data_IF_833260761193
#
_entry.id   IF_833260761193
#
_cell.length_a   1.000
_cell.length_b   1.000
_cell.length_c   1.000
_cell.angle_alpha   90.00
_cell.angle_beta   90.00
_cell.angle_gamma   90.00
#
_symmetry.space_group_name_H-M   'P 1'
#
loop_
_entity.id
_entity.type
_entity.pdbx_description
1 polymer ?
#
# COMPACT_ATOMS: atom_id res chain seq x y z
N UNK A 1 -0.98 -10.11 -2.61
CA UNK A 1 0.27 -10.29 -3.03
C UNK A 1 0.76 -8.99 -2.83
N UNK A 2 2.16 -9.49 -1.70
CA UNK A 2 2.83 -7.71 -1.31
C UNK A 2 3.88 -7.26 -1.80
N UNK A 3 3.53 -5.70 -2.31
CA UNK A 3 4.92 -5.20 -3.02
C UNK A 3 5.29 -3.74 -2.59
N UNK A 4 6.65 -3.83 -2.24
CA UNK A 4 7.60 -2.75 -1.69
C UNK A 4 7.74 -1.73 -2.96
N UNK A 5 7.91 -0.11 -2.64
CA UNK A 5 8.09 0.90 -3.52
C UNK A 5 9.03 1.68 -2.57
N UNK A 6 9.22 2.60 -3.25
CA UNK A 6 10.63 3.78 -3.31
C UNK A 6 9.92 4.52 -4.02
N UNK A 7 9.83 5.80 -3.78
CA UNK A 7 9.01 7.48 -4.95
C UNK A 7 10.21 7.67 -4.81
N UNK A 8 9.96 8.74 -6.16
CA UNK A 8 10.66 10.35 -6.57
C UNK A 8 9.95 10.97 -7.08
N UNK A 9 9.70 12.32 -7.26
CA UNK A 9 8.84 12.89 -7.58
C UNK A 9 9.33 13.73 -9.24
N UNK A 10 8.01 13.88 -10.01
CA UNK A 10 8.52 14.72 -11.02
C UNK A 10 6.85 15.70 -11.50
N UNK A 11 6.98 16.67 -11.56
CA UNK A 11 6.15 17.95 -11.37
C UNK A 11 5.68 18.38 -12.84
N UNK A 12 3.77 18.36 -12.67
CA UNK A 12 2.76 18.87 -13.70
C UNK A 12 3.15 20.02 -14.22
N UNK A 13 3.56 20.58 -15.52
CA UNK A 13 3.09 21.65 -16.29
C UNK A 13 2.33 21.25 -17.79
N UNK A 14 1.06 21.46 -17.76
CA UNK A 14 0.71 21.47 -19.14
C UNK A 14 -0.83 21.52 -19.25
N UNK A 15 -1.58 22.13 -18.51
CA UNK A 15 -2.93 22.52 -18.01
C UNK A 15 -3.32 23.56 -18.76
N UNK A 16 -3.20 24.69 -19.54
CA UNK A 16 -3.52 25.50 -19.32
C UNK A 16 -3.86 25.83 -21.33
N UNK A 17 -3.40 24.89 -22.17
CA UNK A 17 -4.11 24.98 -23.02
C UNK A 17 -5.09 25.15 -23.50
N UNK A 18 -5.92 24.37 -23.14
CA UNK A 18 -7.08 24.26 -23.67
C UNK A 18 -8.59 24.82 -23.63
N UNK A 19 -8.19 26.08 -22.75
CA UNK A 19 -9.72 27.07 -22.39
C UNK A 19 -9.79 28.31 -23.45
N UNK A 20 -9.58 28.11 -24.74
CA UNK A 20 -9.00 28.89 -25.88
C UNK A 20 -10.22 28.50 -27.02
N UNK A 21 -10.33 26.99 -27.25
CA UNK A 21 -11.26 26.19 -28.17
C UNK A 21 -12.65 26.05 -27.86
N UNK A 22 -13.20 26.53 -26.84
CA UNK A 22 -14.56 25.73 -26.03
C UNK A 22 -15.69 26.99 -26.25
N UNK A 23 -15.51 28.22 -26.22
CA UNK A 23 -15.81 29.87 -26.59
C UNK A 23 -17.11 29.79 -27.30
N UNK A 24 -16.68 28.99 -28.41
CA UNK A 24 -17.81 29.78 -30.01
C UNK A 24 -18.98 29.00 -30.18
N UNK A 25 -19.51 27.99 -29.76
CA UNK A 25 -20.63 27.48 -30.05
C UNK A 25 -21.52 26.76 -28.96
N UNK A 26 -22.52 27.94 -28.55
CA UNK A 26 -23.45 27.46 -27.85
C UNK A 26 -24.87 28.14 -27.89
N UNK A 27 -25.92 27.01 -28.45
CA UNK A 27 -26.91 26.76 -28.08
C UNK A 27 -27.07 25.50 -28.29
N UNK A 28 -28.35 25.20 -27.12
CA UNK A 28 -29.14 24.22 -27.13
C UNK A 28 -28.41 23.14 -25.84
N UNK A 29 -28.69 23.32 -24.47
CA UNK A 29 -28.30 22.65 -23.58
C UNK A 29 -30.06 21.45 -23.65
N UNK A 30 -29.76 20.55 -23.99
CA UNK A 30 -30.98 19.75 -23.82
C UNK A 30 -30.35 18.40 -23.70
N UNK A 31 -29.16 18.54 -23.29
CA UNK A 31 -28.62 16.90 -22.91
C UNK A 31 -27.42 17.35 -21.74
N UNK A 32 -27.70 17.84 -20.83
CA UNK A 32 -27.29 17.30 -19.08
C UNK A 32 -27.62 15.97 -18.10
N UNK A 33 -27.71 15.44 -19.18
CA UNK A 33 -27.69 14.12 -18.45
C UNK A 33 -27.23 12.54 -18.90
N UNK A 34 -26.37 12.70 -20.27
CA UNK A 34 -25.87 11.35 -20.82
C UNK A 34 -24.50 11.83 -21.40
N UNK A 35 -23.77 12.50 -20.89
CA UNK A 35 -21.94 12.83 -20.69
C UNK A 35 -21.48 12.35 -19.22
N UNK A 36 -22.07 11.33 -18.70
CA UNK A 36 -21.37 9.76 -18.61
C UNK A 36 -20.85 9.05 -19.08
N UNK A 37 -20.40 9.67 -20.12
CA UNK A 37 -19.16 8.86 -20.68
C UNK A 37 -17.74 8.65 -20.06
N UNK A 38 -18.00 7.87 -19.01
CA UNK A 38 -17.21 7.09 -17.94
C UNK A 38 -16.19 6.20 -18.45
N UNK A 39 -15.15 6.69 -19.45
CA UNK A 39 -13.88 6.48 -18.75
C UNK A 39 -13.56 6.93 -17.54
N UNK A 40 -14.39 6.78 -16.34
CA UNK A 40 -13.65 6.57 -15.22
C UNK A 40 -12.26 5.70 -15.45
N UNK A 41 -11.81 6.07 -15.89
CA UNK A 41 -9.82 6.09 -15.77
C UNK A 41 -9.81 5.85 -13.61
N UNK A 42 -10.50 5.20 -13.01
CA UNK A 42 -10.71 4.43 -11.59
C UNK A 42 -8.86 5.11 -11.56
N UNK A 43 -8.53 5.71 -11.03
CA UNK A 43 -7.82 6.01 -10.04
C UNK A 43 -7.46 4.68 -8.81
N UNK A 44 -6.41 3.72 -9.17
CA UNK A 44 -6.43 2.64 -8.33
C UNK A 44 -6.42 2.62 -7.00
N UNK A 45 -6.99 1.94 -6.26
CA UNK A 45 -7.26 2.61 -4.94
C UNK A 45 -5.70 1.10 -3.68
N UNK A 46 -5.29 2.34 -2.91
CA UNK A 46 -4.34 1.32 -2.44
C UNK A 46 -4.49 1.92 -0.43
N UNK A 47 -4.30 0.91 0.28
CA UNK A 47 -4.16 1.29 1.64
C UNK A 47 -3.12 0.92 2.19
N UNK A 48 -2.89 0.95 3.29
CA UNK A 48 -1.97 0.40 3.86
C UNK A 48 -2.37 -0.86 4.82
N UNK A 49 -1.53 -1.67 4.43
CA UNK A 49 -2.10 -3.11 4.95
C UNK A 49 -1.00 -3.90 6.06
N UNK A 50 -0.21 -3.19 6.26
CA UNK A 50 1.09 -3.86 7.30
C UNK A 50 2.20 -2.75 7.20
N UNK A 51 2.69 -3.42 8.74
CA UNK A 51 4.21 -2.92 8.99
C UNK A 51 5.01 -3.93 9.18
N UNK A 52 6.08 -4.20 8.92
CA UNK A 52 7.03 -5.40 8.74
C UNK A 52 8.51 -4.93 9.61
N UNK A 53 8.71 -6.09 10.71
CA UNK A 53 9.68 -6.15 11.30
C UNK A 53 10.84 -6.75 10.91
N UNK A 54 11.91 -6.57 10.16
CA UNK A 54 12.86 -7.28 8.96
C UNK A 54 14.07 -7.27 10.44
N UNK A 55 14.18 -8.82 10.59
CA UNK A 55 15.41 -8.79 11.13
C UNK A 55 15.99 -9.43 10.43
N UNK A 56 17.45 -9.92 10.15
CA UNK A 56 18.84 -10.30 9.86
C UNK A 56 18.73 -11.08 11.22
N UNK A 57 18.28 -12.14 11.18
CA UNK A 57 17.89 -13.29 12.36
C UNK A 57 17.84 -14.61 12.22
N UNK A 58 18.75 -15.27 12.93
CA UNK A 58 18.06 -16.97 12.58
C UNK A 58 17.65 -17.43 13.85
N UNK A 59 17.13 -16.82 14.64
CA UNK A 59 16.25 -16.91 15.47
C UNK A 59 15.21 -15.93 15.63
N UNK A 60 14.31 -16.36 14.72
CA UNK A 60 12.91 -15.34 14.67
C UNK A 60 11.74 -15.19 15.93
N UNK A 61 11.73 -16.34 16.60
CA UNK A 61 11.20 -16.38 18.01
C UNK A 61 11.47 -15.48 19.03
N UNK A 62 12.98 -15.58 19.07
CA UNK A 62 13.19 -14.35 20.07
C UNK A 62 13.04 -13.02 19.49
N UNK A 63 13.45 -12.63 18.32
CA UNK A 63 13.54 -11.69 17.57
C UNK A 63 11.89 -10.93 18.28
N UNK A 64 11.04 -12.05 17.95
CA UNK A 64 9.39 -11.80 17.92
C UNK A 64 8.98 -11.86 19.47
N UNK A 65 9.43 -12.06 20.36
CA UNK A 65 9.25 -11.92 22.09
C UNK A 65 9.78 -10.70 22.36
N UNK A 66 10.42 -10.10 21.99
CA UNK A 66 11.60 -9.38 21.77
C UNK A 66 9.99 -7.51 21.48
N UNK A 67 10.03 -8.26 20.36
CA UNK A 67 9.61 -6.54 19.92
C UNK A 67 7.79 -6.89 20.51
N UNK A 68 7.04 -7.90 20.60
CA UNK A 68 6.27 -8.35 21.03
C UNK A 68 6.22 -7.50 22.50
N UNK A 69 7.20 -7.66 23.37
CA UNK A 69 7.25 -7.53 24.56
C UNK A 69 7.95 -5.81 25.11
N UNK A 70 8.31 -5.32 23.69
CA UNK A 70 8.26 -4.00 23.57
C UNK A 70 7.30 -3.02 23.35
N UNK A 71 6.74 -3.46 22.47
CA UNK A 71 5.40 -3.07 21.66
C UNK A 71 4.02 -3.41 22.84
N UNK A 72 4.15 -3.97 23.74
CA UNK A 72 3.01 -4.67 24.68
C UNK A 72 1.85 -5.41 23.37
N UNK A 73 2.51 -6.12 22.31
CA UNK A 73 1.51 -7.24 21.95
C UNK A 73 1.69 -8.44 21.64
N UNK A 74 1.09 -9.41 21.60
CA UNK A 74 0.93 -11.12 21.90
C UNK A 74 1.48 -10.99 20.56
N UNK A 75 2.69 -12.28 20.27
CA UNK A 75 2.45 -13.10 18.97
C UNK A 75 1.70 -13.89 19.16
N UNK A 76 1.59 -14.20 17.94
CA UNK A 76 1.04 -15.46 17.23
C UNK A 76 1.62 -16.29 15.92
N UNK A 77 2.38 -17.15 15.60
CA UNK A 77 2.16 -18.57 14.81
C UNK A 77 1.89 -18.44 14.01
N UNK A 78 2.50 -18.38 12.17
CA UNK A 78 1.92 -18.84 11.45
C UNK A 78 1.93 -20.45 11.37
N UNK A 79 1.31 -21.02 10.26
CA UNK A 79 1.60 -22.60 10.24
C UNK A 79 2.02 -22.84 8.79
N UNK A 80 2.54 -23.62 8.83
CA UNK A 80 3.67 -24.25 7.50
C UNK A 80 4.68 -23.33 7.17
N UNK A 81 5.39 -23.23 5.73
CA UNK A 81 6.31 -22.23 5.60
C UNK A 81 6.54 -20.67 6.26
N UNK A 82 5.05 -20.17 6.06
CA UNK A 82 5.38 -18.69 6.68
C UNK A 82 5.63 -18.69 7.84
N UNK A 83 5.42 -19.50 9.00
CA UNK A 83 5.44 -19.76 10.53
C UNK A 83 7.44 -19.62 10.37
N UNK A 84 8.11 -19.99 9.27
CA UNK A 84 9.30 -20.18 9.15
C UNK A 84 9.96 -18.98 9.06
N UNK A 85 9.13 -18.09 8.20
CA UNK A 85 9.75 -16.85 8.08
C UNK A 85 9.03 -15.48 9.19
N UNK A 86 7.77 -15.74 9.53
CA UNK A 86 6.88 -14.68 9.54
C UNK A 86 6.51 -15.24 11.22
N UNK A 87 6.43 -14.13 12.12
CA UNK A 87 5.41 -13.67 13.33
C UNK A 87 4.39 -12.85 13.36
N UNK A 88 3.47 -12.90 13.87
CA UNK A 88 2.70 -12.07 13.69
C UNK A 88 2.72 -11.57 14.72
N UNK A 89 2.64 -10.05 15.10
CA UNK A 89 2.61 -9.21 16.39
C UNK A 89 0.62 -8.84 16.58
N UNK A 90 -0.17 -9.15 17.59
CA UNK A 90 -1.55 -9.15 18.05
C UNK A 90 -1.51 -7.72 18.58
N UNK A 91 -2.18 -6.61 17.47
CA UNK A 91 -2.88 -5.29 17.68
C UNK A 91 -4.11 -5.98 18.10
N UNK A 92 -4.83 -5.16 18.85
CA UNK A 92 -6.28 -5.29 18.70
C UNK A 92 -7.12 -4.16 18.70
N UNK A 93 -6.42 -2.94 18.44
CA UNK A 93 -6.79 -1.52 18.09
C UNK A 93 -6.39 -1.44 16.94
N UNK A 94 -5.82 -1.93 15.36
CA UNK A 94 -5.94 -1.68 14.38
C UNK A 94 -6.20 -2.75 13.34
N UNK A 95 -6.17 -2.59 12.24
CA UNK A 95 -6.47 -3.90 11.26
C UNK A 95 -5.26 -4.00 10.01
N UNK A 96 -3.83 -3.27 10.73
CA UNK A 96 -2.86 -3.19 10.16
C UNK A 96 -2.04 -4.80 10.49
N UNK A 97 -1.69 -5.30 9.53
CA UNK A 97 -0.78 -6.82 9.88
C UNK A 97 0.99 -6.04 10.29
N UNK A 98 0.88 -6.88 11.79
CA UNK A 98 2.24 -6.17 12.28
C UNK A 98 2.70 -7.46 12.67
N UNK A 99 3.88 -7.41 11.51
CA UNK A 99 4.57 -8.75 11.48
C UNK A 99 6.41 -8.57 11.77
N UNK A 100 6.43 -9.49 12.79
CA UNK A 100 8.34 -9.86 12.58
C UNK A 100 8.47 -10.73 11.34
N UNK A 101 9.71 -10.01 11.08
CA UNK A 101 10.05 -11.34 9.60
C UNK A 101 11.30 -11.52 9.45
N UNK A 102 12.01 -12.68 9.68
CA UNK A 102 13.32 -13.35 9.39
C UNK A 102 13.75 -13.03 7.64
N UNK A 103 15.08 -12.38 7.69
CA UNK A 103 15.85 -11.96 6.51
C UNK A 103 17.19 -12.08 6.46
N UNK A 104 17.60 -12.09 5.06
CA UNK A 104 19.20 -12.54 4.77
C UNK A 104 19.65 -10.95 4.78
N UNK A 105 19.21 -10.37 4.55
CA UNK A 105 19.69 -8.79 4.33
C UNK A 105 19.63 -7.93 5.60
N UNK A 106 20.55 -6.60 5.55
CA UNK A 106 20.92 -5.71 6.77
C UNK A 106 18.66 -5.76 7.19
N UNK A 107 18.67 -5.48 8.75
CA UNK A 107 17.59 -5.05 9.34
C UNK A 107 16.94 -4.01 8.97
N UNK A 108 15.49 -3.98 8.96
CA UNK A 108 14.74 -2.41 8.49
C UNK A 108 13.11 -2.95 8.87
N UNK A 109 12.18 -1.64 8.64
CA UNK A 109 10.98 -1.88 8.62
C UNK A 109 10.76 -1.41 7.34
N UNK A 110 9.78 -2.07 6.86
CA UNK A 110 8.99 -1.88 5.63
C UNK A 110 7.43 -1.53 5.68
N UNK A 111 6.81 -1.38 4.60
CA UNK A 111 5.43 -0.69 4.35
C UNK A 111 5.39 -1.77 3.51
N UNK A 112 3.52 -2.45 3.56
CA UNK A 112 2.67 -3.10 3.44
C UNK A 112 1.54 -2.50 2.54
N UNK A 113 1.58 -2.16 1.15
CA UNK A 113 0.61 -1.34 0.29
C UNK A 113 -0.45 -3.20 0.05
N UNK A 114 -1.78 -2.85 0.32
CA UNK A 114 -2.28 -3.54 -0.60
C UNK A 114 -3.36 -2.85 -1.10
N UNK A 115 -3.09 -3.21 -2.75
CA UNK A 115 -3.74 -2.13 -3.72
C UNK A 115 -4.89 -3.39 -4.58
N UNK A 116 -5.82 -2.72 -5.48
CA UNK A 116 -6.83 -3.41 -6.20
C UNK A 116 -6.28 -3.80 -7.47
N UNK A 117 -5.10 -3.07 -8.10
CA UNK A 117 -3.91 -3.07 -9.35
C UNK A 117 -2.97 -2.55 -9.29
N UNK A 118 -2.04 -4.07 -9.42
CA UNK A 118 -0.99 -3.94 -9.02
C UNK A 118 -0.13 -3.04 -9.91
N UNK A 119 -0.62 -3.36 -11.32
CA UNK A 119 0.55 -2.76 -12.14
C UNK A 119 0.63 -1.00 -12.47
N UNK A 120 -0.90 -0.67 -11.98
CA UNK A 120 -0.62 0.45 -11.57
C UNK A 120 -0.34 1.49 -10.41
N UNK A 121 0.20 0.36 -9.66
CA UNK A 121 0.56 0.61 -8.00
C UNK A 121 2.38 1.06 -8.21
N UNK A 122 2.89 0.81 -9.48
CA UNK A 122 4.12 0.81 -9.63
C UNK A 122 4.54 1.19 -10.77
N UNK A 123 3.70 1.78 -11.82
CA UNK A 123 4.04 2.51 -13.32
C UNK A 123 5.02 4.34 -12.23
#
# INVERSE_FOLDING_TARGET
MLIRVLLLLVNAEGAEEWRRIVSGWWPFIKYRQEAEYLVEYSMHKSKLAGFIIDCNTEDLQGAAEFWGSALGMKTKQFSGEEGEKYVRLMDSSSDLHIEVQSVNHQSRIHLDIETDNIEAEVA
#
